data_IF_072273559791
#
_entry.id   IF_072273559791
#
_cell.length_a   1.000
_cell.length_b   1.000
_cell.length_c   1.000
_cell.angle_alpha   90.00
_cell.angle_beta   90.00
_cell.angle_gamma   90.00
#
_symmetry.space_group_name_H-M   'P 1'
#
loop_
_entity.id
_entity.type
_entity.pdbx_description
1 polymer ?
#
# COMPACT_ATOMS: atom_id res chain seq x y z
N UNK A 1 -30.40 16.37 9.86
CA UNK A 1 -28.98 16.52 8.79
C UNK A 1 -27.75 16.34 9.65
N UNK A 2 -27.18 14.89 9.18
CA UNK A 2 -25.78 15.42 10.12
C UNK A 2 -24.86 15.77 9.04
N UNK A 3 -24.57 16.91 9.00
CA UNK A 3 -23.66 17.40 8.01
C UNK A 3 -21.99 16.17 8.43
N UNK A 4 -21.98 15.43 7.27
CA UNK A 4 -20.67 14.70 7.40
C UNK A 4 -19.46 15.05 7.49
N UNK A 5 -18.87 15.82 8.15
CA UNK A 5 -17.40 16.61 7.59
C UNK A 5 -16.83 15.47 6.83
N UNK A 6 -16.45 16.06 5.53
CA UNK A 6 -15.97 14.78 4.24
C UNK A 6 -14.61 14.44 5.02
N UNK A 7 -14.31 13.72 4.81
CA UNK A 7 -12.77 12.64 5.44
C UNK A 7 -11.44 13.24 5.22
N UNK A 8 -10.62 13.65 5.48
CA UNK A 8 -9.40 14.36 5.45
C UNK A 8 -8.42 13.80 5.30
N UNK A 9 -7.81 13.97 3.92
CA UNK A 9 -6.53 13.26 3.71
C UNK A 9 -5.56 13.76 4.58
N UNK A 10 -4.44 12.73 4.88
CA UNK A 10 -4.12 13.16 5.79
C UNK A 10 -2.21 13.06 5.26
N UNK A 11 -2.07 11.51 4.42
CA UNK A 11 -1.17 11.17 3.79
C UNK A 11 -0.98 10.28 2.59
N UNK A 12 0.02 9.62 1.96
CA UNK A 12 0.33 9.01 0.67
C UNK A 12 1.38 8.07 1.37
N UNK A 13 1.71 7.12 1.86
CA UNK A 13 2.96 6.14 1.81
C UNK A 13 2.93 5.58 0.18
N UNK A 14 3.67 5.72 -0.46
CA UNK A 14 3.76 5.71 -1.98
C UNK A 14 4.22 4.02 -2.47
N UNK A 15 4.50 3.62 -1.48
CA UNK A 15 4.86 2.33 -1.46
C UNK A 15 4.60 1.55 -0.58
N UNK A 16 4.15 -0.07 -0.70
CA UNK A 16 4.20 -0.85 0.44
C UNK A 16 4.02 -1.89 -0.14
N UNK A 17 5.01 -3.16 0.11
CA UNK A 17 5.50 -4.19 -1.01
C UNK A 17 5.01 -5.06 0.21
N UNK A 18 3.65 -6.51 0.03
CA UNK A 18 3.52 -7.52 0.95
C UNK A 18 3.85 -8.77 0.30
N UNK A 19 4.50 -9.13 0.90
CA UNK A 19 5.00 -10.98 0.57
C UNK A 19 3.73 -11.63 0.59
N UNK A 20 4.05 -12.29 -0.80
CA UNK A 20 2.84 -13.25 -1.56
C UNK A 20 3.30 -14.31 -1.94
N UNK A 21 2.70 -15.65 -1.61
CA UNK A 21 3.36 -16.63 -2.09
C UNK A 21 3.50 -17.16 -3.56
N UNK A 22 2.33 -16.24 -4.34
CA UNK A 22 2.72 -16.22 -6.12
C UNK A 22 4.11 -14.66 -6.67
N UNK A 23 2.96 -14.16 -5.70
CA UNK A 23 4.07 -12.53 -6.41
C UNK A 23 3.77 -11.50 -4.99
N UNK A 24 4.65 -10.95 -4.86
CA UNK A 24 4.35 -9.73 -3.97
C UNK A 24 3.63 -8.85 -4.22
N UNK A 25 2.22 -8.74 -3.51
CA UNK A 25 1.51 -7.51 -3.95
C UNK A 25 2.26 -6.11 -3.61
N UNK A 26 1.84 -4.91 -4.24
CA UNK A 26 2.22 -3.70 -4.06
C UNK A 26 1.06 -3.02 -3.98
N UNK A 27 1.34 -1.73 -2.73
CA UNK A 27 0.09 -1.12 -2.47
C UNK A 27 0.44 0.44 -2.31
N UNK A 28 -0.36 0.96 -2.72
CA UNK A 28 -0.21 2.87 -1.99
C UNK A 28 -1.05 2.86 -1.23
N UNK A 29 -0.26 3.58 0.31
CA UNK A 29 -1.38 3.93 1.29
C UNK A 29 -2.29 4.84 1.22
N UNK A 30 -2.84 5.19 1.69
CA UNK A 30 -3.73 6.45 1.54
C UNK A 30 -4.28 6.88 3.11
N UNK A 31 -3.73 7.25 3.65
CA UNK A 31 -4.04 7.78 5.62
C UNK A 31 -5.39 8.58 5.31
N UNK A 32 -6.22 8.89 6.04
CA UNK A 32 -7.13 9.60 6.16
C UNK A 32 -7.14 9.69 8.07
N UNK A 33 -7.93 10.49 8.55
CA UNK A 33 -8.22 10.92 9.52
C UNK A 33 -9.15 9.83 10.66
N UNK A 34 -10.03 8.94 9.65
CA UNK A 34 -10.99 7.68 10.15
C UNK A 34 -10.02 6.48 9.09
N UNK A 35 -9.54 5.94 8.67
CA UNK A 35 -8.92 4.90 7.60
C UNK A 35 -7.78 5.32 6.77
N UNK A 36 -6.91 3.77 6.97
CA UNK A 36 -5.71 3.55 5.85
C UNK A 36 -6.32 2.73 5.01
N UNK A 37 -6.52 3.05 3.45
CA UNK A 37 -6.86 2.38 2.88
C UNK A 37 -5.62 1.88 1.85
N UNK A 38 -5.52 1.13 1.66
CA UNK A 38 -4.20 0.26 1.05
C UNK A 38 -5.07 0.30 -0.76
N UNK A 39 -4.20 0.73 -1.72
CA UNK A 39 -4.86 0.85 -2.81
C UNK A 39 -3.23 0.07 -4.15
N UNK A 40 -4.15 -1.20 -4.19
CA UNK A 40 -3.69 -2.48 -4.77
C UNK A 40 -3.12 -1.20 -6.52
N UNK A 41 -1.93 -1.81 -6.75
CA UNK A 41 -0.82 -1.34 -7.91
C UNK A 41 -1.25 -2.35 -8.67
N UNK A 42 -1.56 -2.49 -10.32
CA UNK A 42 -1.62 -3.40 -10.57
C UNK A 42 -0.65 -3.44 -12.00
N UNK A 43 0.34 -3.03 -11.84
CA UNK A 43 1.61 -2.82 -13.31
C UNK A 43 2.65 -3.82 -12.73
N UNK A 44 2.98 -4.80 -11.65
CA UNK A 44 4.19 -5.14 -11.22
C UNK A 44 4.73 -6.80 -11.96
N UNK A 45 4.13 -6.86 -12.51
CA UNK A 45 4.43 -8.17 -13.23
C UNK A 45 5.63 -8.35 -13.77
N UNK A 46 5.76 -7.55 -14.37
CA UNK A 46 6.76 -7.59 -15.55
C UNK A 46 8.44 -8.11 -15.16
N UNK A 47 8.66 -7.43 -14.33
CA UNK A 47 9.99 -7.38 -13.15
C UNK A 47 10.96 -8.51 -11.99
N UNK A 48 9.30 -9.07 -11.81
CA UNK A 48 9.78 -9.84 -10.30
C UNK A 48 10.75 -11.24 -10.48
N UNK A 49 10.62 -11.80 -11.44
CA UNK A 49 11.49 -12.98 -11.89
C UNK A 49 12.61 -12.95 -11.85
N UNK A 50 13.67 -11.67 -12.55
CA UNK A 50 14.63 -11.09 -12.18
C UNK A 50 15.27 -11.64 -10.84
N UNK A 51 14.46 -11.47 -9.59
CA UNK A 51 14.25 -10.82 -7.96
C UNK A 51 14.58 -11.22 -7.19
N UNK A 52 13.89 -12.67 -7.18
CA UNK A 52 13.99 -14.01 -6.24
C UNK A 52 15.43 -14.39 -5.68
N UNK A 53 16.83 -13.53 -6.45
CA UNK A 53 18.22 -14.05 -6.02
C UNK A 53 18.44 -12.69 -5.67
N UNK A 54 17.58 -11.69 -5.61
CA UNK A 54 18.66 -10.06 -5.13
C UNK A 54 17.69 -9.85 -3.82
N UNK A 55 18.07 -9.83 -2.59
CA UNK A 55 17.73 -9.34 -1.40
C UNK A 55 16.88 -8.18 -1.39
N UNK A 56 15.35 -8.51 -0.69
CA UNK A 56 14.74 -7.45 -0.70
C UNK A 56 14.90 -5.75 -0.07
N UNK A 57 16.36 -5.40 -0.47
CA UNK A 57 16.65 -3.90 -0.35
C UNK A 57 17.11 -3.40 -1.30
N UNK A 58 17.05 -4.23 -2.65
CA UNK A 58 17.32 -3.85 -4.07
C UNK A 58 16.13 -3.61 -4.96
N UNK A 59 14.96 -4.46 -4.74
CA UNK A 59 13.66 -3.79 -5.21
C UNK A 59 13.21 -2.15 -5.03
N UNK A 60 13.89 -1.74 -3.98
CA UNK A 60 13.63 -0.41 -4.13
C UNK A 60 13.77 0.58 -5.33
N UNK A 61 15.16 0.10 -5.77
CA UNK A 61 15.35 0.50 -7.39
C UNK A 61 14.95 -0.12 -8.47
N UNK A 62 13.41 0.65 -8.39
CA UNK A 62 12.50 0.17 -9.63
C UNK A 62 12.02 2.22 -10.56
N UNK A 63 11.97 2.32 -11.41
CA UNK A 63 11.40 3.18 -12.01
C UNK A 63 9.55 3.69 -11.92
N UNK A 64 8.98 3.23 -10.93
CA UNK A 64 8.05 3.31 -10.31
C UNK A 64 7.98 4.80 -10.66
N UNK A 65 7.13 5.61 -11.00
CA UNK A 65 6.24 7.30 -10.44
C UNK A 65 6.15 7.11 -9.31
N UNK A 66 6.31 7.47 -8.25
CA UNK A 66 6.29 7.54 -7.04
C UNK A 66 4.43 8.39 -6.93
N UNK A 67 3.35 7.82 -6.88
CA UNK A 67 2.20 8.29 -6.94
C UNK A 67 2.08 9.51 -6.11
N UNK A 68 1.55 10.55 -6.57
CA UNK A 68 1.63 12.10 -5.33
C UNK A 68 -0.02 11.77 -4.96
N UNK A 69 0.11 12.58 -3.69
CA UNK A 69 -1.49 13.12 -3.11
C UNK A 69 -2.21 13.68 -3.70
N UNK A 70 -2.10 14.30 -4.63
CA UNK A 70 -2.67 14.86 -6.16
C UNK A 70 -3.36 14.11 -6.95
N UNK A 71 -2.22 12.90 -7.62
CA UNK A 71 -3.11 11.44 -7.95
C UNK A 71 -4.76 11.08 -7.70
N UNK A 72 -3.89 11.18 -6.03
CA UNK A 72 -5.58 10.68 -5.71
C UNK A 72 -6.56 11.77 -5.30
N UNK A 73 -6.57 12.93 -5.41
CA UNK A 73 -6.88 14.32 -5.25
C UNK A 73 -8.28 14.36 -5.82
N UNK A 74 -8.79 13.89 -7.80
CA UNK A 74 -10.01 13.85 -7.68
C UNK A 74 -10.80 12.18 -7.59
N UNK A 75 -9.44 11.14 -6.95
CA UNK A 75 -10.33 9.93 -6.80
C UNK A 75 -12.03 9.65 -5.26
N UNK A 76 -12.78 9.52 -5.25
CA UNK A 76 -13.55 9.32 -4.07
C UNK A 76 -13.01 8.22 -3.47
N UNK A 77 -13.23 8.83 -2.01
CA UNK A 77 -12.39 8.03 -0.63
C UNK A 77 -13.93 6.56 -0.93
N UNK A 78 -15.10 7.08 -1.11
CA UNK A 78 -15.80 5.57 -1.06
C UNK A 78 -15.75 4.69 -2.74
N UNK A 79 -15.33 5.30 -3.58
CA UNK A 79 -14.94 4.57 -4.71
C UNK A 79 -13.80 3.55 -4.78
N UNK A 80 -12.86 4.02 -3.94
CA UNK A 80 -11.81 3.63 -3.24
C UNK A 80 -11.76 2.47 -2.35
N UNK A 81 -12.48 2.38 -1.38
CA UNK A 81 -13.15 1.78 -0.52
C UNK A 81 -14.03 0.57 -0.79
N UNK A 82 -15.26 0.91 -2.16
CA UNK A 82 -15.40 -0.19 -2.82
C UNK A 82 -15.29 -1.05 -3.22
N UNK A 83 -13.59 -1.06 -4.17
CA UNK A 83 -12.81 -1.54 -4.84
C UNK A 83 -12.50 -2.81 -3.93
N UNK A 84 -12.86 -4.27 -4.28
CA UNK A 84 -12.87 -4.83 -3.30
C UNK A 84 -10.83 -5.77 -3.35
N UNK A 85 -10.08 -5.34 -4.51
CA UNK A 85 -8.39 -5.64 -4.85
C UNK A 85 -8.12 -4.28 -3.91
N UNK A 86 -8.99 -3.51 -2.67
CA UNK A 86 -8.19 -2.81 -2.19
C UNK A 86 -8.60 -3.49 -0.45
N UNK A 87 -7.76 -2.80 0.11
CA UNK A 87 -7.40 -3.41 1.61
C UNK A 87 -8.15 -1.66 2.36
N UNK A 88 -8.90 -2.02 3.49
CA UNK A 88 -9.59 -0.76 3.79
C UNK A 88 -9.07 -1.35 5.28
N UNK A 89 -9.05 -0.61 6.34
CA UNK A 89 -8.70 -0.36 7.55
C UNK A 89 -9.01 1.07 8.63
N UNK A 90 -9.76 0.45 9.08
CA UNK A 90 -11.02 1.60 9.93
C UNK A 90 -9.78 1.49 11.33
N UNK A 91 -9.32 2.54 11.49
CA UNK A 91 -8.62 3.23 12.83
C UNK A 91 -9.35 2.91 14.09
N UNK A 92 -10.33 3.01 14.40
CA UNK A 92 -10.77 2.86 15.16
C UNK A 92 -10.40 0.84 15.28
N UNK A 93 -10.78 0.35 14.68
CA UNK A 93 -10.27 -1.22 14.47
C UNK A 93 -8.85 -1.16 15.05
N UNK A 94 -8.12 -0.51 14.54
CA UNK A 94 -6.62 -0.85 14.78
C UNK A 94 -6.30 -1.17 16.51
N UNK A 95 -5.78 -2.25 16.58
CA UNK A 95 -5.60 -2.37 18.27
C UNK A 95 -4.04 -2.54 18.03
N UNK A 96 -3.17 -3.03 17.10
CA UNK A 96 -2.06 -2.62 17.36
C UNK A 96 -0.88 -2.35 16.34
N UNK A 97 -0.08 -2.42 16.10
CA UNK A 97 0.89 -1.62 14.95
C UNK A 97 2.35 -2.47 15.25
N UNK A 98 2.85 -3.15 14.62
CA UNK A 98 3.89 -3.84 14.97
C UNK A 98 4.85 -3.98 13.82
N UNK A 99 6.29 -3.53 13.82
CA UNK A 99 7.55 -3.30 12.61
C UNK A 99 8.00 -4.66 13.56
N UNK A 100 7.94 -5.31 12.25
CA UNK A 100 9.15 -6.47 12.19
C UNK A 100 10.56 -6.50 11.22
N UNK A 101 11.17 -6.71 12.39
CA UNK A 101 12.87 -6.57 11.38
C UNK A 101 12.90 -8.16 10.98
N UNK A 102 12.53 -8.54 10.13
CA UNK A 102 12.73 -9.38 9.13
C UNK A 102 14.63 -10.34 8.95
N UNK A 103 15.08 -11.02 9.98
CA UNK A 103 16.34 -11.36 8.95
C UNK A 103 16.86 -12.16 8.02
N UNK A 104 16.28 -11.70 7.36
CA UNK A 104 16.57 -12.61 6.08
C UNK A 104 18.10 -13.79 6.50
N UNK A 105 17.32 -14.94 6.52
CA UNK A 105 18.93 -15.92 6.31
C UNK A 105 19.12 -16.01 5.30
N UNK A 106 19.94 -16.27 4.98
CA UNK A 106 21.07 -16.80 3.25
C UNK A 106 20.43 -18.14 3.16
N UNK A 107 19.85 -18.32 2.11
CA UNK A 107 19.67 -20.01 2.02
C UNK A 107 21.04 -20.66 1.49
N UNK A 108 21.57 -21.87 2.07
CA UNK A 108 22.70 -22.03 1.51
C UNK A 108 22.61 -23.07 0.38
#
# INVERSE_FOLDING_TARGET
MTSTVPERRLALIHRVIVPDQEHPKEYAILVTDRRSIFIRQKNTRGNFWLRREISYGTALITDLIPKTLEDYQQTSVESLTADSTNIMVHHEAVISLAVKKEEQKPRK
#
